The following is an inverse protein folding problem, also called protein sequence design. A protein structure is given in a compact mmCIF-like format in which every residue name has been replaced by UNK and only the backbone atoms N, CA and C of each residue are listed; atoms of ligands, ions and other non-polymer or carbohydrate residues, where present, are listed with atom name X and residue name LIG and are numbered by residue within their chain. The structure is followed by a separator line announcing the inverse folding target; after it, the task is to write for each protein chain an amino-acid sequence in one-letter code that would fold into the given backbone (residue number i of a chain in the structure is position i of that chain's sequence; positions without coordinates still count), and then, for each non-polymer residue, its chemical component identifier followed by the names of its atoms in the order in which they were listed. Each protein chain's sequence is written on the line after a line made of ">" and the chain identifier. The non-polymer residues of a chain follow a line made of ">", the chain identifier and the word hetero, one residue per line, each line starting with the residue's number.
data_IF_587303425617
#
_entry.id   IF_587303425617
#
_cell.length_a   1.000
_cell.length_b   1.000
_cell.length_c   1.000
_cell.angle_alpha   90.00
_cell.angle_beta   90.00
_cell.angle_gamma   90.00
#
_symmetry.space_group_name_H-M   'P 1'
#
loop_
_entity.id
_entity.type
_entity.pdbx_description
1 polymer ?
#
# COMPACT_ATOMS: atom_id res chain seq x y z
N UNK A 1 -11.94 -11.64 12.63
CA UNK A 1 -12.42 -10.28 11.60
C UNK A 1 -11.25 -10.11 11.05
N UNK A 2 -11.02 -10.04 9.24
CA UNK A 2 -10.27 -9.84 8.85
C UNK A 2 -10.19 -8.08 7.99
N UNK A 3 -9.50 -7.03 8.49
CA UNK A 3 -9.49 -5.78 7.78
C UNK A 3 -8.53 -5.77 6.81
N UNK A 4 -8.60 -5.39 5.89
CA UNK A 4 -7.87 -4.99 4.54
C UNK A 4 -7.68 -3.23 4.52
N UNK A 5 -6.74 -3.03 4.57
CA UNK A 5 -6.22 -1.60 4.55
C UNK A 5 -5.73 -1.45 2.79
N UNK A 6 -6.39 -0.67 1.82
CA UNK A 6 -6.10 -0.16 0.43
C UNK A 6 -5.64 1.14 0.34
N UNK A 7 -4.65 1.35 -0.09
CA UNK A 7 -4.43 2.67 -0.56
C UNK A 7 -4.35 2.59 -2.05
N UNK A 8 -4.98 3.30 -2.31
CA UNK A 8 -4.91 3.96 -4.53
C UNK A 8 -4.45 5.43 -4.13
N UNK A 9 -3.22 5.45 -5.00
CA UNK A 9 -2.41 6.73 -5.44
C UNK A 9 -3.10 7.20 -6.73
N UNK A 10 -3.66 8.16 -7.10
CA UNK A 10 -3.73 8.56 -8.21
C UNK A 10 -2.77 9.83 -8.92
N UNK A 11 -2.58 9.49 -10.11
CA UNK A 11 -1.75 10.84 -10.98
C UNK A 11 -3.26 11.16 -12.33
N UNK A 12 -3.66 12.29 -11.51
CA UNK A 12 -4.75 13.22 -12.40
C UNK A 12 -3.86 14.08 -13.23
N UNK A 13 -2.60 14.45 -13.82
CA UNK A 13 -2.06 15.00 -14.47
C UNK A 13 -1.27 14.47 -15.30
N UNK A 14 -1.13 13.12 -15.44
CA UNK A 14 -0.38 12.38 -16.35
C UNK A 14 1.33 12.61 -16.29
N UNK A 15 1.71 12.87 -15.19
CA UNK A 15 3.39 13.01 -15.24
C UNK A 15 3.83 11.49 -14.71
N UNK A 16 3.60 10.28 -14.86
CA UNK A 16 3.99 9.12 -14.10
C UNK A 16 5.16 9.20 -13.75
N UNK A 17 5.20 9.54 -12.10
CA UNK A 17 6.37 9.61 -11.38
C UNK A 17 6.52 8.29 -10.91
N UNK A 18 7.81 8.29 -10.34
CA UNK A 18 8.38 6.86 -9.98
C UNK A 18 7.83 7.01 -8.13
N UNK A 19 6.96 6.47 -7.28
CA UNK A 19 6.73 6.66 -5.88
C UNK A 19 7.62 6.11 -4.86
N UNK A 20 7.79 6.43 -4.02
CA UNK A 20 8.45 5.66 -3.01
C UNK A 20 7.40 5.72 -1.81
N UNK A 21 7.38 4.17 -1.15
CA UNK A 21 6.07 3.91 -0.12
C UNK A 21 6.91 3.07 0.83
N UNK A 22 6.71 3.86 2.56
CA UNK A 22 7.45 3.65 3.48
C UNK A 22 6.50 3.32 4.32
N UNK A 23 7.01 1.52 4.90
CA UNK A 23 5.67 1.32 6.16
C UNK A 23 6.52 1.47 7.01
N UNK A 24 5.75 2.19 8.18
CA UNK A 24 6.31 2.05 9.73
C UNK A 24 5.28 1.48 10.60
N UNK A 25 5.90 0.86 11.50
CA UNK A 25 5.39 -0.09 12.53
C UNK A 25 4.91 0.70 13.28
N UNK A 26 3.79 -0.25 14.19
CA UNK A 26 3.46 0.68 15.57
C UNK A 26 4.28 1.54 16.57
N UNK A 27 5.20 0.99 16.64
CA UNK A 27 6.39 1.36 17.53
C UNK A 27 8.01 2.59 16.20
N UNK A 28 6.56 3.11 15.20
CA UNK A 28 7.28 4.17 14.12
C UNK A 28 8.83 3.71 13.60
N UNK A 29 9.10 2.36 13.90
CA UNK A 29 10.05 1.85 12.46
C UNK A 29 9.96 1.62 11.57
N UNK A 30 11.02 1.75 10.99
CA UNK A 30 10.73 1.35 9.15
C UNK A 30 10.73 0.00 8.89
N UNK A 31 8.99 -0.44 8.79
CA UNK A 31 9.00 -2.38 8.28
C UNK A 31 9.42 -2.00 7.21
N UNK A 32 9.07 -1.53 5.39
CA UNK A 32 9.47 -2.05 4.36
C UNK A 32 9.52 -0.44 3.88
N UNK A 33 10.12 -0.43 2.81
CA UNK A 33 10.08 0.00 1.80
C UNK A 33 9.73 -0.52 0.80
N UNK A 34 8.62 -0.44 -0.65
CA UNK A 34 8.08 0.06 -1.92
C UNK A 34 8.56 1.04 -2.88
N UNK A 35 8.83 0.64 -3.67
CA UNK A 35 9.10 1.64 -4.94
C UNK A 35 8.24 1.53 -6.40
N UNK A 36 7.24 2.19 -6.74
CA UNK A 36 6.87 1.49 -8.20
C UNK A 36 6.81 2.76 -8.95
N UNK A 37 6.67 2.90 -10.23
CA UNK A 37 6.39 3.64 -11.20
C UNK A 37 4.35 3.66 -11.16
N UNK A 38 4.34 5.42 -10.89
CA UNK A 38 2.47 5.47 -11.25
C UNK A 38 2.45 5.18 -12.89
N UNK A 39 1.80 5.31 -13.09
CA UNK A 39 1.52 4.72 -14.94
C UNK A 39 1.09 6.75 -15.23
N UNK A 40 1.25 7.47 -15.73
CA UNK A 40 0.69 8.33 -16.28
C UNK A 40 -0.92 8.05 -16.71
N UNK A 41 -1.37 9.24 -16.25
CA UNK A 41 -2.97 9.00 -15.74
C UNK A 41 -3.47 8.04 -15.37
N UNK A 42 -2.91 6.89 -14.41
CA UNK A 42 -3.10 5.88 -13.78
C UNK A 42 -3.27 6.11 -12.28
N UNK A 43 -3.85 4.96 -11.66
CA UNK A 43 -3.93 4.38 -10.23
C UNK A 43 -3.38 3.94 -9.52
N UNK A 44 -2.42 4.03 -9.06
CA UNK A 44 -1.52 2.82 -8.09
C UNK A 44 -2.28 2.32 -7.20
N UNK A 45 -3.07 0.74 -7.12
CA UNK A 45 -3.49 0.27 -5.31
C UNK A 45 -2.35 -0.79 -4.82
N UNK A 46 -2.41 -0.65 -3.86
CA UNK A 46 -1.97 -1.47 -2.82
C UNK A 46 -2.46 -1.95 -1.49
N UNK A 47 -2.21 -3.38 -1.14
CA UNK A 47 -3.24 -3.55 -0.18
C UNK A 47 -1.88 -3.38 1.30
N UNK A 48 -2.22 -3.13 2.49
CA UNK A 48 -1.20 -3.20 3.29
C UNK A 48 -1.01 -4.43 3.67
N UNK A 49 -1.51 -5.51 3.56
CA UNK A 49 -1.47 -7.02 3.86
C UNK A 49 -0.54 -7.68 3.22
N UNK A 50 0.02 -7.30 1.62
CA UNK A 50 0.60 -7.59 0.86
C UNK A 50 2.20 -7.63 1.52
N UNK A 51 2.09 -6.42 2.12
CA UNK A 51 3.70 -5.76 2.73
C UNK A 51 3.77 -6.20 4.26
N UNK A 52 2.69 -6.62 4.51
CA UNK A 52 2.75 -6.71 6.22
C UNK A 52 1.74 -7.20 6.89
N UNK A 53 1.65 -8.56 6.77
CA UNK A 53 0.69 -9.37 7.10
C UNK A 53 -0.08 -9.67 8.34
N UNK A 54 1.11 -9.26 8.95
CA UNK A 54 0.56 -9.26 10.76
C UNK A 54 -0.09 -7.86 11.32
N UNK A 55 -0.26 -6.93 10.32
CA UNK A 55 -1.36 -5.30 10.10
C UNK A 55 -0.72 -4.82 11.42
N UNK A 56 0.77 -4.74 11.87
CA UNK A 56 1.32 -4.28 12.79
C UNK A 56 1.63 -2.82 12.47
N UNK A 57 1.41 -2.09 11.29
CA UNK A 57 1.75 -0.65 10.26
C UNK A 57 0.95 0.37 11.26
N UNK A 58 1.78 0.77 11.93
CA UNK A 58 1.41 2.51 12.25
C UNK A 58 0.95 3.51 11.51
N UNK A 59 2.35 3.66 10.35
CA UNK A 59 2.20 4.68 9.95
C UNK A 59 2.77 4.52 8.15
N UNK A 60 2.16 5.19 7.23
CA UNK A 60 2.60 5.05 5.86
C UNK A 60 3.16 6.63 5.08
N UNK A 61 4.19 6.62 4.86
CA UNK A 61 4.54 7.47 3.91
C UNK A 61 5.50 7.52 2.68
N UNK A 62 4.61 8.56 2.10
CA UNK A 62 4.76 8.35 0.20
C UNK A 62 5.38 9.74 -0.09
N UNK A 63 6.35 9.13 -1.11
CA UNK A 63 7.07 10.45 -1.61
C UNK A 63 6.80 10.48 -3.04
N UNK A 64 7.09 11.13 -3.74
CA UNK A 64 7.07 11.54 -5.14
C UNK A 64 8.56 11.94 -5.85
N UNK A 65 9.26 11.50 -6.67
CA UNK A 65 10.21 11.20 -7.42
C UNK A 65 10.15 12.13 -8.67
N UNK A 66 9.17 13.36 -8.79
CA UNK A 66 8.93 14.30 -9.61
C UNK A 66 9.73 15.22 -9.63
N UNK A 67 10.77 15.85 -10.31
CA UNK A 67 11.62 17.04 -10.21
C UNK A 67 10.15 18.15 -10.66
N UNK A 68 9.17 18.39 -10.18
CA UNK A 68 8.06 18.72 -10.00
C UNK A 68 6.50 18.56 -8.77
N UNK A 69 6.32 19.62 -7.80
CA UNK A 69 5.10 19.13 -7.27
C UNK A 69 3.88 18.48 -7.96
N UNK A 70 3.80 17.73 -8.36
CA UNK A 70 3.00 16.66 -8.92
C UNK A 70 1.68 16.24 -7.73
N UNK A 71 0.10 16.94 -8.32
CA UNK A 71 -0.51 16.49 -7.21
C UNK A 71 -1.07 15.01 -7.68
N UNK A 72 -0.62 14.11 -6.40
CA UNK A 72 -1.72 12.95 -6.31
C UNK A 72 -2.27 12.35 -5.08
N UNK A 73 -3.87 12.48 -5.45
CA UNK A 73 -4.58 12.27 -4.12
C UNK A 73 -4.29 10.64 -3.91
N UNK A 74 -4.10 10.75 -2.72
CA UNK A 74 -4.11 9.81 -1.39
C UNK A 74 -5.30 9.27 -1.49
N UNK A 75 -6.07 7.42 -1.64
CA UNK A 75 -7.07 7.40 -0.79
C UNK A 75 -7.06 6.16 -0.23
N UNK A 76 -7.45 6.04 1.17
CA UNK A 76 -7.57 5.23 2.10
C UNK A 76 -8.76 4.80 1.99
N UNK A 77 -8.72 3.55 2.12
CA UNK A 77 -10.13 2.55 2.44
C UNK A 77 -9.70 1.79 3.56
N UNK A 78 -10.80 1.72 4.30
CA UNK A 78 -10.42 0.39 5.10
C UNK A 78 -12.05 -1.03 4.78
N UNK A 79 -11.55 -1.54 4.47
CA UNK A 79 -12.73 -2.51 3.95
C UNK A 79 -12.81 -3.94 5.49
N UNK A 80 -13.74 -3.82 5.87
CA UNK A 80 -13.89 -4.62 7.17
C UNK A 80 -15.28 -6.07 6.02
N UNK A 81 -14.34 -6.87 6.20
CA UNK A 81 -15.51 -8.16 6.25
C UNK A 81 -15.90 -8.88 7.02
N UNK A 82 -17.27 -8.82 7.12
CA UNK A 82 -18.09 -9.55 7.75
C UNK A 82 -18.65 -10.66 7.05
N UNK A 83 -17.61 -11.82 7.41
CA UNK A 83 -17.83 -13.08 7.44
C UNK A 83 -17.09 -13.91 8.27
N UNK A 84 -17.38 -15.10 8.17
CA UNK A 84 -16.56 -15.94 9.10
C UNK A 84 -15.53 -16.98 8.05
N UNK A 85 -14.83 -16.16 7.57
CA UNK A 85 -13.51 -16.92 6.99
C UNK A 85 -12.40 -17.03 7.57
N UNK A 86 -12.35 -18.25 7.48
CA UNK A 86 -10.89 -18.99 8.26
C UNK A 86 -9.45 -18.77 7.08
N UNK A 87 -9.00 -17.83 7.71
CA UNK A 87 -7.59 -17.08 7.00
C UNK A 87 -6.90 -18.48 6.64
N UNK A 88 -6.98 -19.16 5.21
CA UNK A 88 -6.15 -20.26 4.65
C UNK A 88 -4.78 -19.98 4.59
N UNK A 89 -3.65 -19.82 5.12
CA UNK A 89 -2.34 -19.98 5.12
C UNK A 89 -2.24 -20.93 4.25
N UNK A 90 -2.18 -20.49 2.86
CA UNK A 90 -1.65 -21.97 1.98
C UNK A 90 -0.10 -21.92 2.22
N UNK A 91 0.63 -23.07 3.19
CA UNK A 91 1.70 -23.60 3.25
C UNK A 91 1.79 -24.71 2.13
N UNK A 92 2.23 -24.11 0.32
CA UNK A 92 3.07 -24.52 0.16
C UNK A 92 3.97 -25.56 0.16
N UNK A 93 4.19 -26.82 0.66
CA UNK A 93 5.03 -27.56 0.71
C UNK A 93 5.46 -28.31 -0.25
N UNK A 94 6.72 -27.58 -0.94
CA UNK A 94 7.16 -28.60 -2.59
C UNK A 94 7.90 -29.93 -1.58
N UNK A 95 7.37 -31.17 -2.01
CA UNK A 95 7.90 -32.14 -2.32
C UNK A 95 8.65 -32.78 -3.46
#
# INVERSE_FOLDING_TARGET
>A
MCEETIIAINDPKGSGPMVQIELYNINGELAKIARKMLRPYGILTFKLSDYEPNNTIGKVSIRSFSGSICPYVIHTYKKRFYGHFQCLSFQGILS
#
